data_IF_488288762988
#
_entry.id   IF_488288762988
#
_cell.length_a   1.000
_cell.length_b   1.000
_cell.length_c   1.000
_cell.angle_alpha   90.00
_cell.angle_beta   90.00
_cell.angle_gamma   90.00
#
_symmetry.space_group_name_H-M   'P 1'
#
loop_
_entity.id
_entity.type
_entity.pdbx_description
1 polymer ?
#
# COMPACT_ATOMS: atom_id res chain seq x y z
N UNK A 1 9.48 -4.63 -17.04
CA UNK A 1 10.84 -4.32 -16.63
C UNK A 1 10.98 -5.07 -15.45
N UNK A 2 11.99 -5.81 -15.63
CA UNK A 2 12.78 -7.04 -14.89
C UNK A 2 13.66 -5.73 -13.76
N UNK A 3 13.03 -5.81 -12.51
CA UNK A 3 13.29 -5.50 -10.79
C UNK A 3 14.08 -6.61 -10.26
N UNK A 4 14.93 -6.18 -8.81
CA UNK A 4 15.02 -6.88 -7.74
C UNK A 4 14.85 -5.62 -6.91
N UNK A 5 14.23 -5.92 -5.95
CA UNK A 5 13.65 -5.91 -4.46
C UNK A 5 15.02 -5.75 -3.74
N UNK A 6 15.39 -5.32 -2.51
CA UNK A 6 15.66 -6.47 -1.44
C UNK A 6 14.57 -5.68 -0.40
N UNK A 7 14.75 -6.06 0.85
CA UNK A 7 14.25 -5.43 2.35
C UNK A 7 14.86 -6.15 3.52
N UNK A 8 15.59 -4.90 4.47
CA UNK A 8 16.43 -5.40 5.81
C UNK A 8 16.01 -4.75 7.02
N UNK A 9 15.09 -5.99 7.32
CA UNK A 9 14.91 -4.92 8.91
C UNK A 9 15.56 -6.00 10.30
N UNK A 10 16.32 -4.97 10.70
CA UNK A 10 16.71 -5.44 12.10
C UNK A 10 16.14 -4.60 13.26
N UNK A 11 15.94 -6.00 14.67
CA UNK A 11 15.45 -4.81 15.86
C UNK A 11 16.33 -5.87 16.85
N UNK A 12 16.15 -5.00 18.15
CA UNK A 12 17.00 -5.76 19.43
C UNK A 12 15.35 -6.07 19.90
N UNK A 13 15.49 -7.29 20.33
CA UNK A 13 14.28 -8.04 21.25
C UNK A 13 14.53 -8.03 22.90
N UNK A 14 13.70 -7.32 23.46
CA UNK A 14 14.06 -7.58 25.11
C UNK A 14 13.40 -8.70 25.47
N UNK A 15 12.10 -9.31 24.82
CA UNK A 15 11.10 -9.96 25.39
C UNK A 15 10.61 -11.01 24.23
N UNK A 16 10.53 -11.79 24.30
CA UNK A 16 10.20 -13.31 22.96
C UNK A 16 9.25 -12.14 22.47
N UNK A 17 8.86 -12.00 21.20
CA UNK A 17 8.23 -11.26 20.66
C UNK A 17 7.17 -11.75 19.59
N UNK A 18 5.71 -11.72 19.43
CA UNK A 18 4.88 -12.46 17.99
C UNK A 18 5.20 -11.18 17.11
N UNK A 19 5.46 -11.95 15.77
CA UNK A 19 5.34 -11.22 14.49
C UNK A 19 4.36 -11.63 13.99
N UNK A 20 3.77 -10.65 12.97
CA UNK A 20 3.10 -11.20 11.38
C UNK A 20 3.80 -10.47 10.45
N UNK A 21 4.18 -10.67 9.65
CA UNK A 21 5.21 -10.15 8.60
C UNK A 21 4.65 -10.24 7.28
N UNK A 22 4.44 -9.51 6.58
CA UNK A 22 4.46 -9.07 5.23
C UNK A 22 5.01 -9.15 4.16
N UNK A 23 6.25 -9.58 3.84
CA UNK A 23 7.09 -9.08 2.80
C UNK A 23 7.50 -10.02 2.03
N UNK A 24 6.45 -10.77 1.37
CA UNK A 24 6.36 -11.77 0.48
C UNK A 24 5.42 -11.22 -0.72
N UNK A 25 6.44 -11.06 -1.80
CA UNK A 25 4.70 -10.53 -2.54
C UNK A 25 4.49 -12.03 -3.74
N UNK A 26 3.25 -11.42 -4.37
CA UNK A 26 2.53 -13.11 -5.42
C UNK A 26 2.53 -12.46 -6.58
N UNK A 27 2.61 -13.19 -7.43
CA UNK A 27 2.91 -13.12 -8.70
C UNK A 27 1.32 -12.85 -9.27
N UNK A 28 0.74 -12.08 -9.90
CA UNK A 28 -0.16 -11.73 -10.11
C UNK A 28 -0.53 -11.16 -11.78
N UNK A 29 -1.73 -10.13 -11.83
CA UNK A 29 -2.41 -9.96 -13.30
C UNK A 29 -0.55 -8.95 -13.77
N UNK A 30 -0.34 -7.93 -12.58
CA UNK A 30 0.81 -6.82 -12.82
C UNK A 30 2.10 -7.35 -12.39
N UNK A 31 2.87 -8.65 -11.86
CA UNK A 31 3.87 -8.62 -11.58
C UNK A 31 4.08 -10.02 -11.80
N UNK A 32 5.01 -10.74 -12.36
CA UNK A 32 5.45 -12.08 -12.03
C UNK A 32 6.69 -12.29 -11.21
N UNK A 33 6.82 -12.99 -10.00
CA UNK A 33 7.81 -13.46 -9.02
C UNK A 33 8.73 -14.77 -9.95
N UNK A 34 10.03 -14.04 -10.50
CA UNK A 34 10.92 -14.56 -11.01
C UNK A 34 11.96 -15.74 -10.21
N UNK A 35 11.78 -14.90 -9.09
CA UNK A 35 12.40 -15.56 -8.13
C UNK A 35 12.73 -14.95 -6.38
N UNK A 36 12.36 -15.48 -5.31
CA UNK A 36 12.59 -14.68 -4.50
C UNK A 36 13.58 -15.89 -2.83
N UNK A 37 13.85 -14.58 -2.06
CA UNK A 37 14.37 -15.03 -0.87
C UNK A 37 13.93 -14.39 0.40
N UNK A 38 14.22 -15.25 1.79
CA UNK A 38 13.62 -14.91 2.60
C UNK A 38 14.36 -15.92 3.69
N UNK A 39 15.36 -14.62 4.98
CA UNK A 39 15.89 -15.38 5.77
C UNK A 39 15.53 -14.44 6.97
N UNK A 40 15.86 -15.30 8.23
CA UNK A 40 15.37 -14.81 9.09
C UNK A 40 17.09 -15.38 10.24
N UNK A 41 17.62 -13.87 11.21
CA UNK A 41 18.72 -14.50 12.00
C UNK A 41 18.59 -14.27 13.17
N UNK A 42 18.45 -14.58 14.07
CA UNK A 42 18.76 -16.38 14.08
C UNK A 42 17.07 -17.48 13.27
N UNK A 43 17.36 -18.29 12.62
CA UNK A 43 16.51 -18.89 12.48
C UNK A 43 15.48 -19.29 13.37
N UNK A 44 14.17 -19.03 13.26
CA UNK A 44 12.81 -19.53 13.95
C UNK A 44 11.98 -20.37 13.63
N UNK A 45 11.04 -21.07 14.08
CA UNK A 45 9.82 -21.85 13.46
C UNK A 45 9.09 -20.45 12.58
N UNK A 46 8.31 -20.63 11.85
CA UNK A 46 7.73 -19.83 10.89
C UNK A 46 6.52 -20.80 10.62
N UNK A 47 5.27 -20.01 10.85
CA UNK A 47 3.57 -20.51 10.15
C UNK A 47 3.77 -19.32 9.24
N UNK A 48 3.26 -20.14 8.00
CA UNK A 48 2.69 -19.10 6.36
C UNK A 48 1.04 -19.65 6.33
N UNK A 49 0.92 -18.46 5.95
CA UNK A 49 -0.69 -18.42 5.84
C UNK A 49 -1.19 -17.23 4.96
N UNK A 50 -2.29 -17.69 4.04
CA UNK A 50 -3.15 -16.27 3.00
C UNK A 50 -3.99 -15.66 3.76
N UNK A 51 -4.24 -14.43 3.84
CA UNK A 51 -5.24 -13.86 4.81
C UNK A 51 -6.49 -13.83 3.59
N UNK A 52 -7.47 -13.39 4.14
CA UNK A 52 -8.71 -12.61 3.08
C UNK A 52 -8.35 -12.19 1.93
N UNK A 53 -7.47 -10.96 2.08
CA UNK A 53 -7.12 -10.65 0.56
C UNK A 53 -6.00 -11.01 -0.21
N UNK A 54 -5.31 -12.35 0.01
CA UNK A 54 -4.88 -12.89 -0.43
C UNK A 54 -2.91 -12.78 -0.23
N UNK A 55 -2.74 -12.30 1.10
CA UNK A 55 -1.74 -11.94 1.08
C UNK A 55 -0.40 -12.84 1.55
N UNK A 56 0.72 -13.25 1.29
CA UNK A 56 1.76 -14.01 1.82
C UNK A 56 2.07 -13.98 3.32
N UNK A 57 1.51 -14.56 4.47
CA UNK A 57 1.88 -13.85 5.68
C UNK A 57 2.81 -14.63 6.21
N UNK A 58 3.49 -14.26 6.82
CA UNK A 58 5.16 -15.32 7.93
C UNK A 58 4.21 -14.89 9.99
N UNK A 59 3.96 -16.20 10.43
CA UNK A 59 4.20 -15.58 11.58
C UNK A 59 5.17 -16.37 12.30
N UNK A 60 5.48 -16.05 13.26
CA UNK A 60 6.69 -15.89 13.95
C UNK A 60 6.61 -15.94 15.62
N UNK A 61 7.41 -16.06 16.40
CA UNK A 61 8.06 -15.42 17.53
C UNK A 61 9.81 -15.21 17.80
N UNK A 62 10.17 -14.04 17.51
CA UNK A 62 11.36 -13.59 17.42
C UNK A 62 11.76 -13.59 19.18
N UNK A 63 13.00 -14.07 19.17
CA UNK A 63 13.43 -14.71 20.01
C UNK A 63 14.15 -13.30 20.78
N UNK A 64 14.84 -13.52 22.47
CA UNK A 64 15.28 -12.24 23.23
C UNK A 64 16.95 -11.74 22.40
N UNK A 65 17.24 -10.85 22.13
CA UNK A 65 18.34 -10.12 21.54
C UNK A 65 18.21 -10.04 19.91
N UNK A 66 19.36 -9.17 19.42
CA UNK A 66 19.49 -9.43 17.60
C UNK A 66 18.41 -10.14 17.00
N UNK A 67 17.45 -9.66 16.07
CA UNK A 67 16.88 -10.48 15.31
C UNK A 67 16.85 -9.86 14.27
N UNK A 68 17.07 -10.49 13.14
CA UNK A 68 17.31 -9.54 11.66
C UNK A 68 16.58 -10.37 11.00
N UNK A 69 15.53 -9.84 9.73
CA UNK A 69 14.96 -10.29 8.51
C UNK A 69 15.43 -9.67 7.34
N UNK A 70 15.90 -10.36 6.49
CA UNK A 70 16.30 -10.04 5.02
C UNK A 70 15.38 -10.49 4.09
N UNK A 71 14.59 -10.02 2.74
CA UNK A 71 14.29 -10.41 1.82
C UNK A 71 14.48 -9.98 0.22
N UNK A 72 14.59 -10.70 -0.47
CA UNK A 72 15.16 -10.06 -2.09
C UNK A 72 14.33 -11.07 -2.79
N UNK A 73 13.73 -9.99 -4.15
CA UNK A 73 12.64 -10.34 -4.77
C UNK A 73 13.32 -10.25 -6.24
N UNK A 74 13.23 -10.91 -7.26
CA UNK A 74 13.60 -10.50 -8.96
C UNK A 74 11.85 -10.67 -9.06
N UNK A 75 11.41 -9.50 -9.85
CA UNK A 75 10.12 -9.41 -10.52
C UNK A 75 10.20 -9.02 -11.83
N UNK A 76 9.21 -9.45 -12.61
CA UNK A 76 8.78 -8.91 -14.09
C UNK A 76 7.62 -8.16 -13.74
N UNK A 77 7.70 -6.64 -13.99
CA UNK A 77 6.26 -5.98 -14.03
C UNK A 77 6.55 -5.58 -15.35
N UNK A 78 5.39 -4.49 -15.61
CA UNK A 78 4.99 -4.02 -16.65
C UNK A 78 5.83 -2.66 -16.81
N UNK A 79 6.54 -2.06 -18.25
CA UNK A 79 7.10 -1.16 -18.44
C UNK A 79 6.59 0.41 -18.31
N UNK A 80 5.02 0.20 -18.65
CA UNK A 80 4.45 1.72 -18.38
C UNK A 80 3.01 0.99 -17.33
N UNK A 81 2.61 2.55 -16.59
CA UNK A 81 1.58 2.03 -15.56
C UNK A 81 0.77 2.61 -16.80
N UNK A 82 -0.65 1.38 -16.23
CA UNK A 82 -1.71 1.48 -16.77
C UNK A 82 -3.17 2.67 -16.26
N UNK A 83 -3.13 3.23 -17.14
CA UNK A 83 -3.99 4.86 -17.56
C UNK A 83 -5.22 4.36 -18.34
N UNK A 84 -6.40 4.45 -17.92
CA UNK A 84 -7.46 4.69 -18.83
C UNK A 84 -8.85 5.72 -18.49
N UNK A 85 -8.11 7.11 -19.02
CA UNK A 85 -8.89 7.70 -19.41
C UNK A 85 -10.11 8.02 -19.39
N UNK A 86 -11.51 7.92 -19.54
CA UNK A 86 -12.81 7.86 -19.68
C UNK A 86 -13.15 6.81 -19.34
N UNK A 87 -12.39 5.27 -18.54
CA UNK A 87 -12.79 4.35 -17.89
C UNK A 87 -13.62 4.55 -17.52
N UNK A 88 -14.78 4.13 -17.20
CA UNK A 88 -16.92 4.47 -16.74
C UNK A 88 -16.53 3.56 -15.39
N UNK A 89 -17.72 4.71 -15.05
CA UNK A 89 -18.10 3.80 -13.40
C UNK A 89 -18.94 2.66 -13.65
N UNK A 90 -18.69 2.03 -12.42
CA UNK A 90 -19.15 0.46 -12.02
C UNK A 90 -20.32 1.00 -11.33
N UNK A 91 -21.67 0.70 -12.09
CA UNK A 91 -22.42 0.26 -10.69
C UNK A 91 -23.01 -0.99 -9.82
N UNK A 92 -22.74 -0.25 -8.80
CA UNK A 92 -23.14 -1.46 -7.46
C UNK A 92 -23.14 -2.82 -8.13
N UNK A 93 -24.53 -2.99 -8.08
CA UNK A 93 -24.61 -3.60 -8.70
C UNK A 93 -24.16 -4.79 -9.54
N UNK A 94 -23.85 -4.08 -10.23
CA UNK A 94 -22.47 -5.06 -11.28
C UNK A 94 -21.06 -4.95 -10.86
N UNK A 95 -20.27 -4.64 -9.74
CA UNK A 95 -19.14 -5.06 -9.21
C UNK A 95 -19.23 -6.20 -8.75
N UNK A 96 -17.73 -7.24 -8.93
CA UNK A 96 -18.06 -8.51 -8.30
C UNK A 96 -17.69 -8.44 -7.07
N UNK A 97 -18.30 -9.42 -6.57
CA UNK A 97 -18.29 -9.51 -4.86
C UNK A 97 -16.73 -9.50 -4.35
N UNK A 98 -15.84 -9.51 -4.83
CA UNK A 98 -14.47 -9.35 -4.27
C UNK A 98 -14.48 -7.69 -4.13
N UNK A 99 -14.76 -7.17 -4.64
CA UNK A 99 -14.61 -5.44 -4.82
C UNK A 99 -15.08 -5.08 -3.75
N UNK A 100 -16.46 -6.02 -3.03
CA UNK A 100 -17.87 -4.82 -2.31
C UNK A 100 -17.21 -4.67 -0.67
N UNK A 101 -16.22 -5.61 -0.36
CA UNK A 101 -15.29 -4.54 0.99
C UNK A 101 -14.40 -3.35 0.59
N UNK A 102 -14.35 -3.19 -0.37
CA UNK A 102 -13.69 -1.97 -0.52
C UNK A 102 -14.17 -0.47 -0.86
N UNK A 103 -15.46 -0.59 -0.97
CA UNK A 103 -16.46 0.52 -0.63
C UNK A 103 -16.58 0.64 0.41
N UNK A 104 -16.54 0.10 1.70
CA UNK A 104 -16.77 0.41 3.29
C UNK A 104 -15.91 1.26 4.31
N UNK A 105 -16.20 2.02 4.80
CA UNK A 105 -15.10 2.50 5.79
C UNK A 105 -13.97 1.69 6.28
N UNK A 106 -13.00 2.02 6.74
CA UNK A 106 -12.16 1.43 7.42
C UNK A 106 -11.62 2.22 8.25
N UNK A 107 -10.79 1.60 9.43
CA UNK A 107 -10.16 2.01 10.64
C UNK A 107 -9.23 3.80 9.94
N UNK A 108 -8.88 3.74 9.00
CA UNK A 108 -7.84 4.69 8.65
C UNK A 108 -8.78 5.28 7.34
N UNK A 109 -9.56 5.17 7.04
CA UNK A 109 -10.56 5.70 5.93
C UNK A 109 -11.94 6.20 6.15
N UNK A 110 -12.16 7.07 7.12
CA UNK A 110 -13.35 7.26 7.33
C UNK A 110 -14.77 7.96 6.17
N UNK A 111 -14.72 7.30 5.25
CA UNK A 111 -14.81 7.47 3.76
C UNK A 111 -16.60 8.23 3.95
N UNK A 112 -17.58 7.78 4.83
CA UNK A 112 -18.74 8.33 5.04
C UNK A 112 -18.67 10.32 5.82
N UNK A 113 -17.21 10.24 6.17
CA UNK A 113 -17.16 12.09 6.00
C UNK A 113 -16.71 12.98 4.86
N UNK A 114 -16.45 12.42 3.86
CA UNK A 114 -15.84 13.11 2.53
C UNK A 114 -17.27 13.27 1.24
N UNK A 115 -18.30 12.97 1.60
CA UNK A 115 -18.76 12.42 0.14
C UNK A 115 -19.11 14.21 0.06
N UNK A 116 -19.08 15.16 0.23
CA UNK A 116 -19.40 16.49 -0.04
C UNK A 116 -18.24 17.30 -0.43
N UNK A 117 -16.85 16.86 -0.57
CA UNK A 117 -15.88 17.37 -0.70
C UNK A 117 -15.14 16.64 -1.67
N UNK A 118 -15.57 15.51 -1.56
CA UNK A 118 -15.68 14.37 -2.92
C UNK A 118 -16.16 14.51 -4.46
N UNK A 119 -17.09 15.11 -4.28
CA UNK A 119 -18.36 15.54 -5.47
C UNK A 119 -17.62 17.62 -5.78
N UNK A 120 -17.19 17.97 -5.02
CA UNK A 120 -16.48 19.24 -5.09
C UNK A 120 -15.51 19.24 -5.71
N UNK A 121 -14.57 18.10 -5.48
CA UNK A 121 -12.85 17.83 -6.17
C UNK A 121 -13.56 17.04 -7.51
N UNK A 122 -14.36 16.47 -7.91
CA UNK A 122 -14.61 15.57 -9.01
C UNK A 122 -15.84 16.62 -10.00
N UNK A 123 -16.09 17.75 -9.21
CA UNK A 123 -17.22 18.20 -10.07
C UNK A 123 -16.78 18.59 -11.76
N UNK A 124 -17.31 17.98 -12.64
CA UNK A 124 -17.32 18.42 -13.88
C UNK A 124 -16.29 17.14 -14.84
N UNK A 125 -15.59 16.58 -14.08
CA UNK A 125 -15.30 14.83 -14.22
C UNK A 125 -16.28 13.94 -14.94
N UNK A 126 -15.88 13.09 -16.02
CA UNK A 126 -16.79 11.84 -16.19
C UNK A 126 -16.55 10.96 -15.02
N UNK A 127 -17.90 10.04 -14.89
CA UNK A 127 -17.76 9.33 -13.79
C UNK A 127 -16.63 7.98 -13.93
N UNK A 128 -16.12 7.53 -13.19
CA UNK A 128 -14.81 6.35 -12.94
C UNK A 128 -14.15 6.86 -12.84
N UNK A 129 -12.59 6.73 -14.10
CA UNK A 129 -11.23 7.01 -13.87
C UNK A 129 -10.94 8.39 -13.77
N UNK A 130 -11.56 9.18 -14.08
CA UNK A 130 -11.15 10.74 -14.24
C UNK A 130 -11.64 11.44 -13.40
N UNK A 131 -12.95 10.86 -12.05
CA UNK A 131 -13.04 11.30 -10.92
C UNK A 131 -11.60 10.74 -9.85
N UNK A 132 -11.53 9.50 -10.03
CA UNK A 132 -10.26 9.07 -9.03
C UNK A 132 -8.86 9.98 -9.41
N UNK A 133 -8.74 9.91 -11.00
CA UNK A 133 -7.51 10.63 -11.29
C UNK A 133 -7.31 12.39 -11.02
N UNK A 134 -8.19 13.30 -10.57
CA UNK A 134 -9.26 14.15 -9.90
C UNK A 134 -9.06 14.06 -8.70
N UNK A 135 -9.32 13.03 -7.88
CA UNK A 135 -8.75 12.79 -6.48
C UNK A 135 -7.45 13.12 -6.23
N UNK A 136 -6.30 11.92 -6.95
CA UNK A 136 -4.92 12.16 -7.20
C UNK A 136 -4.23 13.40 -7.69
N UNK A 137 -4.77 14.24 -8.39
CA UNK A 137 -4.61 15.37 -8.56
C UNK A 137 -4.17 16.73 -7.47
N UNK A 138 -5.82 16.02 -6.94
CA UNK A 138 -6.15 16.96 -5.58
C UNK A 138 -5.20 16.81 -4.63
N UNK A 139 -5.15 15.43 -4.45
CA UNK A 139 -4.06 15.29 -3.19
C UNK A 139 -2.56 16.10 -2.99
N UNK A 140 -2.35 15.67 -4.74
CA UNK A 140 -0.85 16.14 -4.66
C UNK A 140 -0.72 18.00 -4.72
N UNK A 141 -1.55 18.37 -5.13
CA UNK A 141 -2.01 19.93 -4.91
C UNK A 141 -1.67 20.60 -3.61
N UNK A 142 -2.65 19.85 -2.61
CA UNK A 142 -3.25 20.55 -1.82
C UNK A 142 -2.82 19.57 -0.29
N UNK A 143 -2.04 18.44 -0.28
CA UNK A 143 -1.46 17.67 0.89
C UNK A 143 -0.01 17.48 0.58
N UNK A 144 0.94 18.04 1.55
CA UNK A 144 2.37 17.94 1.05
C UNK A 144 3.17 17.13 1.48
N UNK A 145 3.89 16.56 0.58
CA UNK A 145 4.58 14.77 0.69
C UNK A 145 5.47 15.20 1.91
N UNK A 146 5.95 14.54 3.03
CA UNK A 146 7.22 15.04 3.77
C UNK A 146 7.46 13.24 4.60
N UNK A 147 8.33 12.74 3.60
CA UNK A 147 8.70 11.42 3.96
C UNK A 147 9.17 11.46 5.53
N UNK A 148 9.12 10.35 5.84
CA UNK A 148 9.81 10.50 7.25
C UNK A 148 8.99 11.58 8.51
N UNK A 149 8.17 12.25 8.67
CA UNK A 149 7.41 13.32 9.51
C UNK A 149 6.41 12.24 10.47
N UNK A 150 5.67 10.93 9.93
CA UNK A 150 4.81 10.21 10.55
C UNK A 150 5.52 9.08 11.33
N UNK A 151 5.87 9.04 12.68
CA UNK A 151 5.78 7.84 13.04
C UNK A 151 4.70 6.66 13.48
N UNK A 152 3.42 7.10 13.47
CA UNK A 152 2.29 6.55 13.85
C UNK A 152 1.51 6.50 12.79
N UNK A 153 0.36 5.60 11.93
CA UNK A 153 -0.94 5.14 11.29
C UNK A 153 -1.59 6.63 11.30
N UNK A 154 -1.84 7.51 10.62
CA UNK A 154 -3.38 8.36 10.85
C UNK A 154 -4.13 8.00 9.92
N UNK A 155 -5.61 8.82 10.66
CA UNK A 155 -6.64 8.61 9.44
C UNK A 155 -6.64 9.76 7.99
N UNK A 156 -7.51 9.15 7.08
CA UNK A 156 -7.90 10.31 6.37
C UNK A 156 -8.33 11.43 6.68
N UNK A 157 -9.31 11.40 7.71
CA UNK A 157 -9.63 12.68 8.26
C UNK A 157 -8.25 13.47 9.04
N UNK A 158 -7.45 12.90 10.04
CA UNK A 158 -6.35 14.08 10.66
C UNK A 158 -5.62 14.11 9.43
N UNK A 159 -5.13 13.27 8.03
CA UNK A 159 -4.22 14.06 7.35
C UNK A 159 -4.81 15.16 6.68
N UNK A 160 -6.42 15.19 6.29
CA UNK A 160 -6.48 16.20 5.74
C UNK A 160 -6.75 17.45 6.22
N UNK A 161 -7.16 17.36 7.52
CA UNK A 161 -6.88 18.41 9.00
C UNK A 161 -5.43 19.22 8.62
N UNK A 162 -4.17 18.52 8.58
CA UNK A 162 -2.71 19.04 8.54
C UNK A 162 -2.24 19.33 7.40
N UNK A 163 -2.75 18.87 6.65
CA UNK A 163 -2.40 19.03 4.90
C UNK A 163 -0.72 18.78 4.28
N UNK A 164 -0.76 17.61 5.40
CA UNK A 164 0.86 16.82 4.85
C UNK A 164 0.89 15.28 5.45
N UNK A 165 1.73 14.57 4.78
CA UNK A 165 2.03 13.27 5.14
C UNK A 165 2.94 12.28 4.83
N UNK A 166 3.08 11.28 4.72
CA UNK A 166 3.82 10.29 4.47
C UNK A 166 2.99 9.59 3.52
N UNK A 167 3.47 8.43 2.28
CA UNK A 167 2.78 7.57 1.24
C UNK A 167 1.72 7.35 1.76
N UNK A 168 1.96 6.65 2.58
CA UNK A 168 0.54 5.48 3.02
C UNK A 168 -0.53 6.43 3.44
N UNK A 169 -0.65 7.72 4.36
CA UNK A 169 -1.36 8.95 4.87
C UNK A 169 -1.58 9.70 3.51
N UNK A 170 -1.02 9.68 2.25
CA UNK A 170 -2.09 10.47 1.19
C UNK A 170 -2.72 9.11 0.51
N UNK A 171 -2.49 7.74 0.42
CA UNK A 171 -2.90 6.40 0.48
C UNK A 171 -4.50 6.84 0.92
N UNK A 172 -4.28 6.85 2.31
CA UNK A 172 -5.82 6.87 3.43
C UNK A 172 -6.53 7.86 2.63
N UNK A 173 -6.03 9.12 2.62
CA UNK A 173 -7.44 9.88 2.02
C UNK A 173 -7.73 9.63 0.66
N UNK A 174 -6.96 9.41 -0.54
CA UNK A 174 -7.31 8.71 -1.47
C UNK A 174 -8.69 7.69 -1.76
N UNK A 175 -8.39 7.03 -0.93
CA UNK A 175 -8.90 5.62 -0.90
C UNK A 175 -10.67 6.15 -0.02
N UNK A 176 -10.35 7.10 0.82
CA UNK A 176 -11.63 7.34 1.86
C UNK A 176 -12.27 8.76 0.75
N UNK A 177 -12.09 9.29 0.02
CA UNK A 177 -12.59 10.41 -1.43
C UNK A 177 -13.26 9.45 -2.59
N UNK A 178 -12.62 8.46 -2.78
CA UNK A 178 -13.25 7.09 -3.58
C UNK A 178 -13.88 6.56 -3.54
N UNK A 179 -14.24 6.24 -1.77
CA UNK A 179 -15.20 5.36 -1.16
C UNK A 179 -16.72 6.44 -1.40
N UNK A 180 -16.19 7.83 -0.54
CA UNK A 180 -17.18 8.13 -0.78
C UNK A 180 -18.33 8.88 -1.81
N UNK A 181 -17.66 8.33 -2.99
CA UNK A 181 -17.84 8.13 -4.43
C UNK A 181 -18.48 6.89 -4.88
N UNK A 182 -18.67 5.83 -4.10
CA UNK A 182 -18.76 4.73 -4.57
C UNK A 182 -18.13 3.87 -5.51
N UNK A 183 -16.87 3.22 -5.48
CA UNK A 183 -15.53 4.23 -6.38
C UNK A 183 -14.97 3.19 -5.36
N UNK A 184 -14.74 1.63 -5.58
CA UNK A 184 -14.03 0.38 -4.44
C UNK A 184 -12.67 0.85 -4.95
N UNK A 185 -12.23 1.07 -3.60
CA UNK A 185 -10.60 1.48 -3.72
C UNK A 185 -9.70 0.76 -2.65
N UNK A 186 -8.57 0.19 -2.65
CA UNK A 186 -7.74 -0.63 -1.77
C UNK A 186 -6.74 0.29 -1.69
N UNK A 187 -5.90 -0.02 -0.83
CA UNK A 187 -4.40 -0.09 -0.09
C UNK A 187 -3.29 -1.33 -0.71
N UNK A 188 -2.34 -0.24 -1.40
CA UNK A 188 -1.26 -1.37 -1.61
C UNK A 188 0.05 -0.87 -1.07
N UNK A 189 0.77 -1.72 -0.60
CA UNK A 189 2.02 -1.34 -0.10
C UNK A 189 3.50 -2.26 -0.98
N UNK A 190 4.26 -2.12 -0.78
CA UNK A 190 5.08 -2.75 -1.15
C UNK A 190 7.03 -1.76 -1.78
N UNK A 191 6.97 -2.07 -3.14
CA UNK A 191 8.09 -0.83 -3.74
C UNK A 191 8.08 -0.56 -4.64
N UNK A 192 8.63 0.67 -4.51
CA UNK A 192 8.77 1.65 -6.27
C UNK A 192 10.37 1.50 -6.48
N UNK A 193 10.52 1.07 -7.81
CA UNK A 193 11.60 2.15 -8.74
C UNK A 193 12.11 2.78 -8.99
N UNK A 194 13.47 3.42 -7.86
CA UNK A 194 13.93 4.75 -7.91
C UNK A 194 12.61 5.54 -7.65
N UNK A 195 11.68 4.86 -6.51
CA UNK A 195 11.66 5.86 -5.12
C UNK A 195 12.76 6.96 -4.40
N UNK A 196 12.65 8.17 -3.93
CA UNK A 196 13.63 9.05 -3.52
C UNK A 196 12.72 9.88 -2.49
N UNK A 197 13.66 9.69 -1.20
CA UNK A 197 14.50 8.72 -0.92
C UNK A 197 13.62 7.44 -0.64
N UNK A 198 14.98 6.81 -1.14
CA UNK A 198 14.37 4.89 -0.94
C UNK A 198 13.55 4.63 0.39
N UNK A 199 12.92 3.93 0.01
CA UNK A 199 11.78 3.29 1.25
C UNK A 199 10.96 2.39 0.75
N UNK A 200 10.14 1.74 1.99
CA UNK A 200 8.44 0.76 1.24
C UNK A 200 8.29 2.29 1.21
N UNK A 201 7.01 1.88 0.11
CA UNK A 201 5.73 2.60 -0.20
C UNK A 201 4.58 2.18 0.18
N UNK A 202 3.58 3.32 -0.23
CA UNK A 202 2.07 2.91 0.13
C UNK A 202 1.36 3.34 -1.10
N UNK A 203 0.48 2.89 -1.99
CA UNK A 203 -0.44 4.05 -2.82
C UNK A 203 -1.73 3.18 -2.58
N UNK A 204 -2.89 3.23 -3.73
CA UNK A 204 -3.82 3.32 -3.26
C UNK A 204 -4.53 2.82 -4.89
N UNK A 205 -5.37 1.38 -5.40
CA UNK A 205 -5.66 1.44 -6.33
C UNK A 205 -7.28 1.57 -6.51
N UNK A 206 -7.91 1.89 -6.94
CA UNK A 206 -9.48 1.77 -7.62
C UNK A 206 -10.31 1.20 -8.68
N UNK A 207 -11.17 0.66 -8.49
CA UNK A 207 -11.46 -0.50 -9.47
C UNK A 207 -12.37 0.54 -10.36
N UNK A 208 -12.36 0.86 -11.73
CA UNK A 208 -12.73 1.43 -12.66
C UNK A 208 -12.93 0.84 -14.17
N UNK A 209 -14.14 0.78 -14.59
CA UNK A 209 -13.62 0.07 -16.26
C UNK A 209 -13.76 -1.48 -15.94
N UNK A 210 -14.15 -1.90 -15.08
CA UNK A 210 -14.05 -3.23 -14.65
C UNK A 210 -12.43 -4.10 -14.28
N UNK A 211 -11.75 -3.15 -13.78
CA UNK A 211 -10.52 -3.46 -13.32
C UNK A 211 -9.94 -2.36 -12.48
N UNK A 212 -8.74 -2.84 -11.55
CA UNK A 212 -7.70 -1.92 -10.94
C UNK A 212 -7.07 -1.23 -11.31
N UNK A 213 -6.64 -0.12 -11.26
CA UNK A 213 -6.00 0.93 -11.67
C UNK A 213 -5.03 1.48 -10.29
N UNK A 214 -3.64 2.08 -10.53
CA UNK A 214 -3.02 2.43 -9.60
C UNK A 214 -2.75 4.00 -9.63
N UNK A 215 -3.22 4.83 -8.57
CA UNK A 215 -2.66 6.19 -8.61
C UNK A 215 -2.01 6.21 -7.47
N UNK A 216 -0.90 7.33 -7.63
CA UNK A 216 -0.18 7.59 -6.25
C UNK A 216 0.20 9.14 -6.20
N UNK A 217 -0.13 9.86 -5.33
CA UNK A 217 -0.32 11.33 -5.23
C UNK A 217 1.39 11.60 -4.52
N UNK A 218 1.96 10.95 -4.01
CA UNK A 218 3.39 11.39 -4.06
C UNK A 218 4.30 11.35 -5.09
N UNK A 219 4.11 10.84 -6.43
CA UNK A 219 5.07 11.02 -6.94
C UNK A 219 4.82 11.85 -8.18
N UNK A 220 5.92 12.47 -8.80
CA UNK A 220 5.14 13.72 -9.68
C UNK A 220 4.76 13.49 -11.06
N UNK A 221 4.57 12.39 -11.61
CA UNK A 221 3.67 12.06 -12.62
C UNK A 221 3.65 10.54 -12.84
N UNK A 222 2.67 9.59 -13.83
CA UNK A 222 2.61 8.33 -13.79
C UNK A 222 4.10 7.69 -13.77
N UNK A 223 4.37 6.67 -13.28
CA UNK A 223 5.68 5.88 -13.41
C UNK A 223 5.16 4.37 -13.21
N UNK A 224 6.29 3.77 -14.20
CA UNK A 224 6.28 2.29 -13.85
C UNK A 224 7.18 1.67 -12.73
N UNK A 225 6.94 0.68 -12.21
CA UNK A 225 8.00 -0.35 -11.54
C UNK A 225 7.69 -0.21 -10.21
N UNK A 226 6.26 -0.38 -9.76
CA UNK A 226 5.34 -0.61 -8.69
C UNK A 226 5.88 -2.25 -8.66
N UNK A 227 6.23 -2.90 -7.09
CA UNK A 227 6.32 -4.29 -6.91
C UNK A 227 5.53 -4.17 -5.74
N UNK A 228 3.96 -4.91 -5.54
CA UNK A 228 2.87 -5.26 -4.80
C UNK A 228 3.65 -6.64 -4.13
N UNK A 229 3.46 -5.59 -2.62
CA UNK A 229 3.46 -7.14 -1.49
C UNK A 229 2.50 -7.60 -0.61
N UNK A 230 1.45 -6.34 -0.64
CA UNK A 230 0.37 -6.49 -0.13
C UNK A 230 -1.50 -5.72 -0.23
N UNK A 231 -2.29 -6.05 -0.58
CA UNK A 231 -3.28 -5.85 -0.48
C UNK A 231 -4.01 -5.40 0.31
N UNK A 232 -4.84 -4.07 1.10
CA UNK A 232 -5.73 -4.52 1.82
C UNK A 232 -6.99 -3.16 1.96
N UNK A 233 -7.80 -3.22 2.99
CA UNK A 233 -8.48 -1.76 2.88
C UNK A 233 -7.51 -0.95 3.63
N UNK A 234 -6.84 -0.99 4.03
CA UNK A 234 -6.20 0.23 4.89
C UNK A 234 -4.62 0.08 5.55
N UNK A 235 -3.94 0.66 5.84
CA UNK A 235 -2.57 0.17 6.71
C UNK A 235 -2.82 -0.97 8.12
N UNK A 236 -4.36 -1.29 8.45
CA UNK A 236 -4.19 -2.36 9.42
C UNK A 236 -4.35 -3.53 8.86
N UNK A 237 -4.83 -3.44 7.31
CA UNK A 237 -4.76 -4.80 6.75
C UNK A 237 -3.29 -5.17 6.12
N UNK A 238 -2.21 -4.34 5.73
CA UNK A 238 -0.97 -4.47 4.96
C UNK A 238 -0.26 -4.09 5.97
N UNK A 239 0.08 -4.20 7.30
CA UNK A 239 1.53 -3.74 7.62
C UNK A 239 2.30 -4.96 7.41
N UNK A 240 3.78 -3.97 6.86
CA UNK A 240 4.83 -4.83 6.49
C UNK A 240 5.31 -6.06 7.73
N UNK A 241 5.09 -5.09 9.03
CA UNK A 241 5.26 -6.38 10.16
C UNK A 241 4.21 -5.60 11.16
N UNK A 242 3.25 -6.64 12.13
CA UNK A 242 2.72 -6.15 13.36
C UNK A 242 3.43 -6.94 14.20
N UNK A 243 3.65 -6.73 15.75
CA UNK A 243 4.23 -6.85 16.68
C UNK A 243 2.62 -7.00 17.57
N UNK A 244 3.53 -7.80 18.57
CA UNK A 244 2.38 -8.27 19.51
C UNK A 244 3.15 -8.23 21.18
N UNK A 245 2.82 -7.22 21.74
CA UNK A 245 3.61 -7.01 23.64
C UNK A 245 4.05 -5.68 23.16
N UNK A 246 5.13 -5.47 23.86
CA UNK A 246 5.70 -4.14 23.94
C UNK A 246 5.98 -3.85 22.75
N UNK A 247 6.16 -2.55 22.38
CA UNK A 247 6.31 -1.61 21.35
C UNK A 247 8.54 -2.31 20.89
N UNK A 248 8.53 -3.01 19.93
CA UNK A 248 9.81 -3.03 19.17
C UNK A 248 9.89 -2.21 17.83
N UNK A 249 10.78 -1.47 17.50
CA UNK A 249 11.09 -0.61 16.50
C UNK A 249 12.40 -1.51 15.71
N UNK A 250 12.45 -1.33 14.60
CA UNK A 250 13.72 -1.73 13.61
C UNK A 250 14.32 -0.38 13.67
N UNK A 251 15.91 -1.13 14.52
CA UNK A 251 17.33 -0.46 14.80
C UNK A 251 17.87 0.14 13.41
N UNK A 252 17.63 -0.77 12.27
CA UNK A 252 18.05 -0.92 11.30
C UNK A 252 16.55 -1.03 10.21
N UNK A 253 16.66 -0.08 9.03
CA UNK A 253 15.96 -0.48 8.19
C UNK A 253 16.78 0.02 6.67
N UNK A 254 16.44 -0.83 5.62
CA UNK A 254 17.38 -0.94 4.33
C UNK A 254 16.24 -1.08 3.37
N UNK A 255 16.05 -0.34 2.43
CA UNK A 255 15.66 -0.98 1.22
C UNK A 255 16.32 -0.60 -0.05
N UNK A 256 15.87 -1.14 -1.02
CA UNK A 256 16.68 -1.22 -2.46
C UNK A 256 15.60 -1.55 -3.67
N UNK A 257 15.49 -0.73 -4.35
CA UNK A 257 15.11 -1.52 -6.06
C UNK A 257 16.17 -1.03 -6.97
N UNK A 258 16.65 -2.01 -7.85
CA UNK A 258 17.34 -1.88 -9.06
C UNK A 258 16.53 -2.95 -10.07
N UNK A 259 17.59 -2.06 -11.26
CA UNK A 259 16.77 -2.77 -12.44
C UNK A 259 17.84 -4.28 -12.63
N UNK A 260 17.52 -5.19 -13.26
CA UNK A 260 18.43 -6.34 -13.26
C UNK A 260 19.53 -6.23 -14.56
#
# INVERSE_FOLDING_TARGET
MWLRATCELHFEIALPTPFILMLRPRSGAHQWIAREAYRLEPMVPVVEFTDVYGNLCQRLIAPVGPFSIYTSEEVVTADQLDEAPGAPFVDVQNLPDSVLSFLLPSRYCEADRFGDMALEITQGCLLGYDQVKAIEDWLRANIRYEPGTSTVPISAIEVNQRGYGVCRDLAHLGLALCRALSIPARMVVGYLYQLEPMDLHAWFEAFVGGRWYTFDATQASARAGYIAIGYGRDAADVAVYTQFGPAVLPVFQSVSVERC
#
